data_IF_422487647468
#
_entry.id   IF_422487647468
#
_cell.length_a   1.000
_cell.length_b   1.000
_cell.length_c   1.000
_cell.angle_alpha   90.00
_cell.angle_beta   90.00
_cell.angle_gamma   90.00
#
_symmetry.space_group_name_H-M   'P 1'
#
loop_
_entity.id
_entity.type
_entity.pdbx_description
1 polymer ?
#
# COMPACT_ATOMS: atom_id res chain seq x y z
N UNK A 1 15.86 22.55 -49.35
CA UNK A 1 15.42 20.95 -49.76
C UNK A 1 16.84 19.65 -49.42
N UNK A 2 16.79 19.56 -48.16
CA UNK A 2 17.52 18.12 -47.67
C UNK A 2 16.72 17.12 -46.96
N UNK A 3 16.22 15.86 -46.91
CA UNK A 3 15.04 15.44 -46.35
C UNK A 3 15.87 14.43 -45.51
N UNK A 4 15.69 14.01 -44.18
CA UNK A 4 15.68 12.84 -43.85
C UNK A 4 16.89 11.94 -43.44
N UNK A 5 17.61 11.76 -42.38
CA UNK A 5 18.29 10.85 -42.01
C UNK A 5 18.73 10.14 -40.69
N UNK A 6 17.42 10.39 -39.62
CA UNK A 6 17.68 9.97 -38.33
C UNK A 6 17.24 8.67 -37.98
N UNK A 7 17.19 7.60 -39.12
CA UNK A 7 16.74 6.01 -38.99
C UNK A 7 18.51 4.80 -38.37
N UNK A 8 18.89 5.38 -37.41
CA UNK A 8 19.80 4.22 -37.16
C UNK A 8 20.10 4.51 -35.74
N UNK A 9 20.02 5.03 -34.84
CA UNK A 9 20.57 5.34 -33.52
C UNK A 9 19.53 4.85 -32.53
N UNK A 10 18.09 4.57 -32.91
CA UNK A 10 17.06 4.11 -31.56
C UNK A 10 17.11 2.58 -31.36
N UNK A 11 17.65 1.88 -32.83
CA UNK A 11 17.53 0.02 -32.39
C UNK A 11 18.24 -0.30 -31.21
N UNK A 12 19.59 0.52 -30.65
CA UNK A 12 20.36 -0.66 -29.87
C UNK A 12 20.15 0.07 -28.48
N UNK A 13 19.10 1.05 -28.45
CA UNK A 13 18.70 0.86 -26.74
C UNK A 13 17.42 0.67 -26.37
N UNK A 14 16.60 -0.50 -27.10
CA UNK A 14 15.58 -1.28 -27.28
C UNK A 14 15.86 -2.47 -26.33
N UNK A 15 16.82 -2.88 -26.49
CA UNK A 15 17.18 -4.46 -25.42
C UNK A 15 17.71 -4.14 -24.50
N UNK A 16 18.53 -3.08 -24.20
CA UNK A 16 19.12 -2.43 -22.99
C UNK A 16 17.63 -2.03 -22.27
N UNK A 17 16.53 -1.40 -22.24
CA UNK A 17 15.48 -0.92 -22.18
C UNK A 17 14.31 -2.36 -21.39
N UNK A 18 14.37 -3.43 -22.75
CA UNK A 18 13.87 -4.77 -22.10
C UNK A 18 14.54 -5.65 -21.18
N UNK A 19 15.75 -5.46 -20.77
CA UNK A 19 16.70 -6.63 -20.03
C UNK A 19 16.53 -5.76 -18.51
N UNK A 20 16.24 -4.63 -18.62
CA UNK A 20 15.76 -3.61 -17.17
C UNK A 20 14.82 -4.12 -16.54
N UNK A 21 13.57 -4.51 -17.80
CA UNK A 21 12.43 -4.88 -17.50
C UNK A 21 12.46 -6.57 -16.97
N UNK A 22 13.28 -7.35 -16.43
CA UNK A 22 12.77 -8.91 -16.44
C UNK A 22 13.92 -8.90 -14.88
N UNK A 23 14.21 -7.80 -14.41
CA UNK A 23 15.23 -7.95 -13.49
C UNK A 23 13.76 -7.76 -12.14
N UNK A 24 13.15 -7.63 -12.24
CA UNK A 24 11.62 -7.02 -11.72
C UNK A 24 10.69 -8.29 -11.04
N UNK A 25 11.13 -9.12 -11.29
CA UNK A 25 10.21 -10.58 -11.10
C UNK A 25 10.94 -11.48 -10.06
N UNK A 26 11.45 -11.20 -9.15
CA UNK A 26 12.57 -12.23 -8.31
C UNK A 26 11.72 -12.15 -7.05
N UNK A 27 10.80 -12.81 -6.85
CA UNK A 27 9.97 -12.98 -5.57
C UNK A 27 11.00 -13.37 -4.55
N UNK A 28 11.67 -12.91 -3.20
CA UNK A 28 12.59 -12.92 -1.99
C UNK A 28 11.08 -13.84 -0.59
N UNK A 29 11.66 -14.44 -0.20
CA UNK A 29 10.75 -14.57 0.99
C UNK A 29 12.36 -15.21 2.16
N UNK A 30 12.23 -14.44 3.54
CA UNK A 30 13.24 -14.53 4.09
C UNK A 30 13.18 -15.81 4.88
N UNK A 31 13.67 -16.47 4.70
CA UNK A 31 14.24 -17.92 5.76
C UNK A 31 14.32 -17.66 7.17
N UNK A 32 13.41 -18.07 8.15
CA UNK A 32 13.66 -17.67 9.68
C UNK A 32 14.92 -18.28 10.06
N UNK A 33 15.80 -17.93 11.37
CA UNK A 33 17.30 -18.46 11.72
C UNK A 33 16.78 -20.13 12.59
N UNK A 34 17.49 -21.11 12.00
CA UNK A 34 17.35 -22.49 13.13
C UNK A 34 18.01 -22.69 14.14
N UNK A 35 19.10 -21.67 14.67
CA UNK A 35 19.51 -21.44 15.83
C UNK A 35 18.72 -20.92 17.35
N UNK A 36 18.73 -21.21 18.54
CA UNK A 36 17.71 -21.36 19.41
C UNK A 36 17.92 -19.42 19.73
N UNK A 37 19.12 -18.80 19.59
CA UNK A 37 19.65 -17.41 19.86
C UNK A 37 19.26 -16.86 18.64
N UNK A 38 18.93 -17.21 17.36
CA UNK A 38 18.07 -16.86 16.36
C UNK A 38 16.65 -16.65 16.35
N UNK A 39 16.15 -17.56 16.55
CA UNK A 39 14.92 -17.70 17.35
C UNK A 39 14.21 -16.61 18.12
N UNK A 40 15.32 -16.73 19.54
CA UNK A 40 14.59 -15.81 20.27
C UNK A 40 14.74 -14.68 20.35
N UNK A 41 15.60 -14.00 19.18
CA UNK A 41 15.79 -12.74 18.26
C UNK A 41 14.73 -12.34 17.68
N UNK A 42 14.16 -13.29 17.03
CA UNK A 42 12.72 -13.43 15.69
C UNK A 42 11.78 -12.91 16.62
N UNK A 43 11.92 -13.57 18.10
CA UNK A 43 10.10 -12.97 19.00
C UNK A 43 10.07 -11.33 18.77
N UNK A 44 11.42 -10.51 19.25
CA UNK A 44 11.78 -9.45 18.63
C UNK A 44 10.97 -8.62 17.82
N UNK A 45 11.18 -9.31 16.68
CA UNK A 45 11.48 -8.53 15.71
C UNK A 45 9.16 -9.15 15.20
N UNK A 46 8.68 -10.10 15.04
CA UNK A 46 7.77 -10.69 15.32
C UNK A 46 6.91 -9.54 16.06
N UNK A 47 7.48 -8.96 17.40
CA UNK A 47 6.60 -8.21 18.47
C UNK A 47 6.44 -6.45 17.86
N UNK A 48 7.78 -6.24 17.44
CA UNK A 48 7.57 -5.19 16.48
C UNK A 48 6.95 -4.83 15.48
N UNK A 49 6.53 -6.06 14.47
CA UNK A 49 5.59 -6.04 13.37
C UNK A 49 4.35 -6.11 13.71
N UNK A 50 4.08 -7.05 14.52
CA UNK A 50 2.69 -6.50 15.14
C UNK A 50 2.15 -5.40 15.62
N UNK A 51 2.72 -4.83 16.57
CA UNK A 51 2.92 -3.48 17.06
C UNK A 51 2.67 -2.83 15.92
N UNK A 52 3.27 -3.04 14.93
CA UNK A 52 3.16 -1.91 13.52
C UNK A 52 2.00 -2.28 12.59
N UNK A 53 1.78 -3.28 12.66
CA UNK A 53 0.49 -3.54 11.73
C UNK A 53 -0.57 -3.20 12.40
N UNK A 54 -0.86 -3.18 14.12
CA UNK A 54 -1.86 -2.82 14.78
C UNK A 54 -2.15 -0.95 14.93
N UNK A 55 -1.03 -0.21 14.65
CA UNK A 55 -0.91 0.46 14.71
C UNK A 55 -1.34 1.27 13.26
N UNK A 56 -1.04 0.54 12.05
CA UNK A 56 -1.24 1.12 10.38
C UNK A 56 -3.02 0.55 10.53
N UNK A 57 -3.50 -0.37 11.18
CA UNK A 57 -4.66 -0.70 11.10
C UNK A 57 -6.00 0.41 12.05
N UNK A 58 -5.46 0.75 13.14
CA UNK A 58 -5.79 1.75 13.59
C UNK A 58 -5.88 2.68 13.54
N UNK A 59 -4.92 3.78 12.49
CA UNK A 59 -5.53 4.85 11.52
C UNK A 59 -6.15 4.37 10.04
N UNK A 60 -6.13 2.98 9.57
CA UNK A 60 -7.18 2.75 8.53
C UNK A 60 -8.52 2.89 9.30
N UNK A 61 -8.73 3.03 10.45
CA UNK A 61 -9.98 1.92 11.03
C UNK A 61 -10.65 3.61 11.50
N UNK A 62 -9.86 4.55 11.82
CA UNK A 62 -9.94 6.16 12.46
C UNK A 62 -10.32 6.23 11.17
N UNK A 63 -9.74 6.82 10.30
CA UNK A 63 -10.12 7.20 8.60
C UNK A 63 -11.43 6.95 8.28
N UNK A 64 -11.48 5.81 8.20
CA UNK A 64 -12.99 4.71 7.71
C UNK A 64 -14.19 5.22 8.99
N UNK A 65 -13.78 5.34 10.51
CA UNK A 65 -14.79 5.80 10.74
C UNK A 65 -14.79 7.19 10.98
N UNK A 66 -14.20 8.36 10.83
CA UNK A 66 -14.18 9.34 10.18
C UNK A 66 -15.32 10.00 8.88
N UNK A 67 -15.13 9.06 8.03
CA UNK A 67 -15.46 9.27 7.08
C UNK A 67 -17.21 8.49 6.64
N UNK A 68 -17.17 7.48 7.88
CA UNK A 68 -18.59 7.11 7.97
C UNK A 68 -19.66 7.89 8.85
N UNK A 69 -19.13 8.63 9.95
CA UNK A 69 -19.11 9.85 10.53
C UNK A 69 -19.75 10.76 9.31
N UNK A 70 -18.44 11.46 8.74
CA UNK A 70 -18.84 12.44 8.12
C UNK A 70 -20.15 12.44 7.15
N UNK A 71 -20.52 10.88 6.23
CA UNK A 71 -21.70 10.64 5.90
C UNK A 71 -22.67 10.58 6.72
N UNK A 72 -22.92 9.98 7.81
CA UNK A 72 -23.81 9.80 8.76
C UNK A 72 -24.43 11.15 8.82
N UNK A 73 -23.84 12.29 8.79
CA UNK A 73 -23.68 13.45 9.43
C UNK A 73 -24.35 14.74 8.22
N UNK A 74 -23.74 13.97 6.69
CA UNK A 74 -24.67 14.83 5.78
C UNK A 74 -25.98 14.23 5.55
N UNK A 75 -26.11 12.88 5.68
CA UNK A 75 -27.72 11.90 5.54
C UNK A 75 -28.82 12.77 6.47
N UNK A 76 -28.15 12.54 7.58
CA UNK A 76 -28.90 13.17 9.04
C UNK A 76 -29.32 15.06 8.59
N UNK A 77 -28.54 15.92 8.12
CA UNK A 77 -28.48 16.76 7.67
C UNK A 77 -29.92 17.00 6.39
N UNK A 78 -29.30 16.12 5.43
CA UNK A 78 -30.46 16.03 4.12
C UNK A 78 -31.57 15.20 4.93
N UNK A 79 -31.80 14.63 5.43
CA UNK A 79 -33.22 13.55 5.88
C UNK A 79 -34.42 14.59 5.56
N UNK A 80 -34.58 15.77 5.19
CA UNK A 80 -36.18 16.54 5.40
C UNK A 80 -36.19 17.04 3.76
N UNK A 81 -35.57 16.27 2.93
CA UNK A 81 -35.74 15.78 1.64
C UNK A 81 -36.63 14.40 1.50
N UNK A 82 -37.59 14.64 0.59
CA UNK A 82 -38.88 13.16 0.48
C UNK A 82 -38.16 12.82 -0.76
N UNK A 83 -37.77 13.91 -1.68
CA UNK A 83 -37.53 13.16 -3.53
C UNK A 83 -35.68 13.09 -2.80
N UNK A 84 -35.59 11.75 -3.82
CA UNK A 84 -34.17 11.17 -3.46
C UNK A 84 -33.40 12.21 -4.79
N UNK A 85 -34.07 13.10 -5.64
CA UNK A 85 -33.42 14.16 -6.55
C UNK A 85 -32.95 15.40 -5.37
N UNK A 86 -33.82 15.40 -4.74
CA UNK A 86 -33.49 16.85 -3.77
C UNK A 86 -32.90 16.29 -2.72
N UNK A 87 -32.70 15.55 -2.27
CA UNK A 87 -31.81 14.38 -1.07
C UNK A 87 -30.28 14.75 -1.69
N UNK A 88 -30.17 14.26 -2.67
CA UNK A 88 -28.95 13.97 -3.76
C UNK A 88 -28.27 15.94 -4.09
N UNK A 89 -29.12 16.69 -4.48
CA UNK A 89 -28.29 17.94 -4.60
C UNK A 89 -27.92 18.55 -3.12
N UNK A 90 -28.74 18.56 -2.23
CA UNK A 90 -28.84 18.96 -0.73
C UNK A 90 -27.52 18.28 -0.10
N UNK A 91 -26.78 16.87 -0.78
CA UNK A 91 -25.78 15.88 -0.31
C UNK A 91 -24.47 16.50 -0.95
N UNK A 92 -24.42 17.08 -2.64
CA UNK A 92 -23.77 17.63 -3.46
C UNK A 92 -23.32 19.16 -3.08
N UNK A 93 -24.44 19.81 -2.92
CA UNK A 93 -23.98 21.03 -2.16
C UNK A 93 -23.63 21.30 -1.09
N UNK A 94 -23.67 20.19 0.04
CA UNK A 94 -23.36 20.06 1.02
C UNK A 94 -21.91 19.21 1.69
N UNK A 95 -21.22 19.14 0.18
CA UNK A 95 -19.42 18.44 -0.04
C UNK A 95 -19.79 16.80 0.17
N UNK A 96 -20.91 16.28 -0.18
CA UNK A 96 -21.25 15.04 -0.36
C UNK A 96 -19.57 13.75 -0.76
N UNK A 97 -19.12 13.59 -0.65
CA UNK A 97 -18.14 12.90 -1.37
C UNK A 97 -18.10 11.14 -1.12
N UNK A 98 -18.05 10.31 -2.00
CA UNK A 98 -17.89 9.02 -1.93
C UNK A 98 -17.08 8.36 -0.58
N UNK A 99 -17.34 8.17 0.50
CA UNK A 99 -16.94 7.31 1.47
C UNK A 99 -16.12 6.37 1.24
N UNK A 100 -14.49 6.53 0.69
CA UNK A 100 -13.57 4.73 0.62
C UNK A 100 -13.05 4.76 1.87
N UNK A 101 -13.59 3.78 2.25
CA UNK A 101 -12.49 3.05 3.64
C UNK A 101 -11.55 2.83 3.27
N UNK A 102 -9.87 3.74 3.60
CA UNK A 102 -9.12 3.02 3.21
C UNK A 102 -8.56 1.94 3.76
N UNK A 103 -7.72 1.08 2.93
CA UNK A 103 -6.82 -0.16 3.67
C UNK A 103 -6.01 0.60 4.26
N UNK A 104 -5.19 -0.42 5.28
CA UNK A 104 -4.30 -0.16 5.92
C UNK A 104 -2.93 -0.60 5.00
N UNK A 105 -1.65 0.36 5.05
CA UNK A 105 -0.85 -0.36 5.09
C UNK A 105 0.16 -0.62 5.39
N UNK A 106 0.44 -2.07 5.32
CA UNK A 106 1.54 -2.60 6.63
C UNK A 106 2.78 -3.15 5.52
N UNK A 107 2.71 -2.51 4.41
CA UNK A 107 4.31 -3.01 3.42
C UNK A 107 5.15 -2.28 4.32
N UNK A 108 5.34 -1.36 5.23
CA UNK A 108 6.62 -1.14 5.59
C UNK A 108 6.73 -1.69 7.13
N UNK A 109 5.56 -2.20 7.73
CA UNK A 109 6.10 -2.73 8.70
C UNK A 109 6.36 -4.38 8.52
N UNK A 110 6.52 -4.61 7.04
CA UNK A 110 7.21 -5.98 6.20
C UNK A 110 8.56 -5.42 6.28
N UNK A 111 9.06 -4.81 5.52
CA UNK A 111 10.40 -4.59 5.24
C UNK A 111 11.28 -4.09 6.33
N UNK A 112 10.92 -3.54 7.40
CA UNK A 112 11.65 -3.44 8.59
C UNK A 112 11.37 -4.98 9.99
N UNK A 113 10.50 -5.69 9.57
CA UNK A 113 10.52 -7.12 10.13
C UNK A 113 11.41 -7.58 9.17
N UNK A 114 11.92 -7.85 7.49
CA UNK A 114 12.53 -8.62 7.22
C UNK A 114 14.08 -7.91 7.29
N UNK A 115 14.44 -6.64 7.66
CA UNK A 115 15.70 -6.28 7.80
C UNK A 115 16.10 -6.22 9.35
N UNK A 116 15.29 -6.58 10.29
CA UNK A 116 14.92 -7.26 11.75
C UNK A 116 15.91 -8.85 11.50
N UNK A 117 14.59 -9.34 10.57
CA UNK A 117 15.18 -10.65 10.45
C UNK A 117 16.50 -11.12 9.55
N UNK A 118 16.71 -10.69 8.76
CA UNK A 118 18.21 -10.75 8.31
C UNK A 118 19.31 -10.44 9.74
N UNK A 119 18.87 -9.80 10.22
CA UNK A 119 19.78 -9.05 11.57
C UNK A 119 19.95 -10.41 12.39
N UNK A 120 19.14 -10.79 12.89
CA UNK A 120 18.58 -12.32 13.77
C UNK A 120 19.43 -13.24 12.97
N UNK A 121 20.00 -13.20 11.85
CA UNK A 121 20.43 -14.39 10.72
C UNK A 121 19.60 -15.46 9.82
N UNK A 122 18.23 -14.72 9.73
CA UNK A 122 17.68 -14.88 8.83
C UNK A 122 18.19 -15.13 7.36
N UNK A 123 17.92 -15.75 6.47
CA UNK A 123 18.03 -15.57 5.00
C UNK A 123 17.56 -15.40 3.80
N UNK A 124 17.76 -14.64 3.04
CA UNK A 124 17.00 -14.18 1.77
C UNK A 124 16.60 -15.41 0.62
N UNK A 125 15.65 -16.00 0.42
CA UNK A 125 15.61 -17.33 -0.40
C UNK A 125 14.78 -16.25 -1.61
N UNK A 126 15.49 -16.86 -3.15
CA UNK A 126 14.64 -16.49 -4.28
C UNK A 126 13.15 -17.46 -3.92
N UNK A 127 12.69 -16.95 -4.61
CA UNK A 127 11.26 -17.87 -4.67
C UNK A 127 10.98 -18.17 -6.11
#
# INVERSE_FOLDING_TARGET
>A
MIAMGVKGSVLWLLPLLVMAGLAGCAGYEIQRPISATGQQCMQTCDARRDQCTWQAEAVARSEGDSCAFSQQRLASRCSAYTSESDRHRCETANGGTSCITPTANTSPCRERWELCALDCGGTMVER
#
